data_IF_825682779940
#
_entry.id   IF_825682779940
#
_cell.length_a   1.000
_cell.length_b   1.000
_cell.length_c   1.000
_cell.angle_alpha   90.00
_cell.angle_beta   90.00
_cell.angle_gamma   90.00
#
_symmetry.space_group_name_H-M   'P 1'
#
loop_
_entity.id
_entity.type
_entity.pdbx_description
1 polymer ?
#
# COMPACT_ATOMS: atom_id res chain seq x y z
N UNK A 1 5.94 -39.56 27.97
CA UNK A 1 4.53 -39.47 28.91
C UNK A 1 4.41 -38.11 28.73
N UNK A 2 3.42 -37.03 28.46
CA UNK A 2 2.76 -36.01 28.23
C UNK A 2 2.81 -35.17 29.83
N UNK A 3 3.66 -34.21 29.88
CA UNK A 3 4.13 -33.59 31.07
C UNK A 3 3.10 -32.87 32.04
N UNK A 4 1.95 -32.56 30.97
CA UNK A 4 0.62 -32.37 31.27
C UNK A 4 -0.61 -33.07 31.25
N UNK A 5 -1.69 -33.21 32.20
CA UNK A 5 -2.83 -33.80 32.26
C UNK A 5 -3.73 -33.42 30.78
N UNK A 6 -4.30 -34.63 30.12
CA UNK A 6 -5.00 -34.40 28.94
C UNK A 6 -6.04 -33.69 28.88
N UNK A 7 -6.68 -32.84 27.73
CA UNK A 7 -7.35 -31.79 27.84
C UNK A 7 -8.74 -32.19 28.21
N UNK A 8 -9.10 -33.27 27.74
CA UNK A 8 -10.37 -33.73 27.94
C UNK A 8 -10.78 -34.19 29.61
N UNK A 9 -9.66 -34.34 30.43
CA UNK A 9 -9.53 -34.65 31.68
C UNK A 9 -9.68 -33.37 32.25
N UNK A 10 -9.04 -32.55 32.09
CA UNK A 10 -9.46 -30.84 32.52
C UNK A 10 -10.52 -30.63 31.88
N UNK A 11 -11.10 -30.20 31.42
CA UNK A 11 -12.50 -29.99 30.77
C UNK A 11 -13.64 -30.56 31.63
N UNK A 12 -13.46 -32.14 32.06
CA UNK A 12 -14.22 -32.83 33.03
C UNK A 12 -13.63 -32.14 34.25
N UNK A 13 -12.73 -31.63 34.67
CA UNK A 13 -11.96 -31.33 36.15
C UNK A 13 -12.70 -30.15 36.86
N UNK A 14 -12.63 -29.42 35.36
CA UNK A 14 -13.48 -27.42 35.37
C UNK A 14 -14.81 -27.86 35.42
N UNK A 15 -15.66 -28.43 35.16
CA UNK A 15 -17.23 -28.82 34.55
C UNK A 15 -17.48 -28.18 33.26
N UNK A 16 -16.62 -28.22 32.38
CA UNK A 16 -17.24 -27.36 30.96
C UNK A 16 -17.76 -28.82 29.61
N UNK A 17 -17.38 -29.78 29.98
CA UNK A 17 -18.20 -30.82 29.22
C UNK A 17 -18.39 -32.01 31.00
N UNK A 18 -19.61 -33.67 30.66
CA UNK A 18 -19.67 -34.37 31.08
C UNK A 18 -18.65 -35.41 30.54
N UNK A 19 -19.16 -36.68 31.04
CA UNK A 19 -18.43 -38.12 30.66
C UNK A 19 -19.14 -38.52 28.71
N UNK A 20 -20.51 -38.50 28.99
CA UNK A 20 -21.28 -38.18 27.60
C UNK A 20 -20.48 -37.88 26.84
N UNK A 21 -20.51 -36.29 27.32
CA UNK A 21 -19.90 -35.23 25.77
C UNK A 21 -18.42 -35.34 25.86
N UNK A 22 -17.86 -36.18 26.73
CA UNK A 22 -16.56 -36.30 26.12
C UNK A 22 -16.25 -37.66 25.16
N UNK A 23 -17.22 -38.49 25.60
CA UNK A 23 -17.21 -39.77 24.65
C UNK A 23 -17.42 -39.45 23.58
N UNK A 24 -18.58 -38.61 23.09
CA UNK A 24 -18.84 -37.78 22.01
C UNK A 24 -18.58 -37.30 21.42
N UNK A 25 -16.88 -36.38 21.54
CA UNK A 25 -15.94 -35.81 20.97
C UNK A 25 -15.05 -36.64 20.51
N UNK A 26 -14.78 -37.70 21.71
CA UNK A 26 -13.62 -38.86 21.04
C UNK A 26 -14.05 -39.40 20.13
N UNK A 27 -15.31 -39.74 19.51
CA UNK A 27 -15.66 -40.02 18.58
C UNK A 27 -15.71 -39.32 17.16
N UNK A 28 -15.94 -38.00 17.14
CA UNK A 28 -15.93 -37.58 16.00
C UNK A 28 -14.73 -37.17 15.89
N UNK A 29 -13.38 -36.99 17.12
CA UNK A 29 -12.07 -36.54 16.72
C UNK A 29 -11.45 -38.15 16.06
N UNK A 30 -12.16 -39.27 16.47
CA UNK A 30 -11.52 -40.39 15.73
C UNK A 30 -12.38 -40.67 14.27
N UNK A 31 -13.30 -40.25 14.10
CA UNK A 31 -13.88 -39.84 12.55
C UNK A 31 -13.63 -38.76 11.60
N UNK A 32 -13.10 -37.99 12.39
CA UNK A 32 -12.69 -36.61 11.27
C UNK A 32 -11.35 -35.94 11.35
N UNK A 33 -10.12 -36.93 12.12
CA UNK A 33 -9.20 -36.52 12.06
C UNK A 33 -8.88 -34.91 12.89
N UNK A 34 -9.62 -34.30 13.48
CA UNK A 34 -10.24 -33.04 14.52
C UNK A 34 -9.56 -33.21 15.33
N UNK A 35 -8.63 -31.84 16.34
CA UNK A 35 -8.83 -32.24 17.42
C UNK A 35 -9.48 -32.20 18.24
N UNK A 36 -9.39 -33.04 19.66
CA UNK A 36 -10.56 -33.05 20.75
C UNK A 36 -11.11 -31.78 20.72
N UNK A 37 -10.80 -30.48 21.04
CA UNK A 37 -11.73 -29.50 21.78
C UNK A 37 -12.34 -29.13 19.93
N UNK A 38 -11.67 -28.82 18.89
CA UNK A 38 -12.90 -28.53 17.63
C UNK A 38 -13.76 -29.52 17.74
N UNK A 39 -13.38 -30.57 17.98
CA UNK A 39 -14.72 -31.31 17.88
C UNK A 39 -15.91 -31.24 18.77
N UNK A 40 -15.40 -30.87 19.93
CA UNK A 40 -16.36 -30.52 20.97
C UNK A 40 -16.85 -29.11 20.74
N UNK A 41 -16.07 -28.14 20.23
CA UNK A 41 -16.67 -26.80 19.39
C UNK A 41 -17.72 -27.24 19.01
N UNK A 42 -17.45 -28.16 17.54
CA UNK A 42 -18.24 -28.45 16.58
C UNK A 42 -19.77 -29.22 17.12
N UNK A 43 -19.73 -29.50 17.90
CA UNK A 43 -20.96 -30.11 18.68
C UNK A 43 -21.53 -29.44 19.83
N UNK A 44 -20.92 -28.36 19.45
CA UNK A 44 -21.99 -27.18 20.68
C UNK A 44 -21.52 -27.42 21.90
N UNK A 45 -20.69 -28.41 22.58
CA UNK A 45 -20.55 -28.55 23.92
C UNK A 45 -19.39 -27.43 24.74
N UNK A 46 -18.58 -26.75 24.17
CA UNK A 46 -18.10 -25.85 24.52
C UNK A 46 -17.31 -24.40 23.44
N UNK A 47 -17.34 -23.59 24.05
CA UNK A 47 -16.76 -22.94 23.39
C UNK A 47 -15.49 -22.31 22.86
N UNK A 48 -14.86 -22.12 22.07
CA UNK A 48 -13.32 -21.89 21.66
C UNK A 48 -12.39 -21.13 22.58
N UNK A 49 -13.27 -20.35 22.84
CA UNK A 49 -12.95 -19.60 24.53
C UNK A 49 -12.50 -20.54 25.63
N UNK A 50 -13.41 -21.11 26.14
CA UNK A 50 -13.75 -22.51 27.18
C UNK A 50 -12.35 -23.18 26.68
N UNK A 51 -11.73 -23.75 25.59
CA UNK A 51 -10.89 -24.50 25.31
C UNK A 51 -9.33 -23.85 25.80
N UNK A 52 -9.47 -22.60 24.87
CA UNK A 52 -8.55 -22.15 24.89
C UNK A 52 -7.78 -21.67 26.54
N UNK A 53 -8.86 -21.64 27.37
CA UNK A 53 -8.74 -21.24 28.88
C UNK A 53 -8.42 -22.35 29.54
N UNK A 54 -9.10 -23.83 29.53
CA UNK A 54 -8.46 -24.95 29.50
C UNK A 54 -6.90 -25.11 29.17
N UNK A 55 -6.34 -24.70 28.12
CA UNK A 55 -5.17 -24.77 27.63
C UNK A 55 -3.99 -24.11 28.53
N UNK A 56 -4.56 -22.92 28.82
CA UNK A 56 -3.70 -21.99 29.49
C UNK A 56 -3.66 -22.84 30.97
N UNK A 57 -4.49 -23.32 31.67
CA UNK A 57 -4.38 -23.69 32.84
C UNK A 57 -3.51 -25.10 32.74
N UNK A 58 -3.54 -25.87 31.57
CA UNK A 58 -3.26 -26.99 31.40
C UNK A 58 -1.25 -26.53 31.15
N UNK A 59 -0.93 -25.25 30.18
CA UNK A 59 0.40 -24.66 29.73
C UNK A 59 0.89 -23.66 30.89
N UNK A 60 0.13 -23.83 32.12
CA UNK A 60 0.81 -22.60 32.97
C UNK A 60 1.25 -21.38 32.31
N UNK A 61 0.19 -20.94 31.29
CA UNK A 61 0.58 -19.59 31.08
C UNK A 61 -0.59 -18.58 30.45
N UNK A 62 -0.69 -17.41 31.08
CA UNK A 62 -2.34 -16.17 31.14
C UNK A 62 -3.05 -16.71 29.85
N UNK A 63 -4.16 -16.49 29.76
CA UNK A 63 -5.27 -16.18 29.23
C UNK A 63 -5.18 -15.19 29.13
N UNK A 64 -5.15 -13.99 27.77
CA UNK A 64 -4.97 -12.58 27.86
C UNK A 64 -6.43 -12.22 27.03
N UNK A 65 -7.15 -11.18 27.25
CA UNK A 65 -8.21 -10.67 26.33
C UNK A 65 -7.49 -9.55 26.00
N UNK A 66 -7.21 -9.37 25.02
CA UNK A 66 -6.41 -8.60 24.17
C UNK A 66 -7.47 -7.42 23.48
N UNK A 67 -7.30 -6.11 24.06
CA UNK A 67 -7.55 -4.85 23.67
C UNK A 67 -6.76 -3.87 22.97
N UNK A 68 -7.72 -2.84 22.25
CA UNK A 68 -6.82 -2.27 21.23
C UNK A 68 -5.87 -0.99 21.75
N UNK A 69 -5.82 -1.01 23.72
CA UNK A 69 -5.16 -0.48 23.99
C UNK A 69 -3.90 -0.19 24.08
N UNK A 70 -2.83 0.30 23.67
CA UNK A 70 -1.15 0.02 23.49
C UNK A 70 -0.72 -1.09 23.00
N UNK A 71 -0.83 -1.19 21.60
CA UNK A 71 -0.34 -2.08 20.89
C UNK A 71 0.58 -1.07 20.66
N UNK A 72 2.40 -1.82 20.33
CA UNK A 72 3.16 -1.10 20.38
C UNK A 72 3.66 -1.31 18.65
N UNK A 73 3.86 -0.22 17.72
CA UNK A 73 3.65 -0.07 16.22
C UNK A 73 4.77 -0.72 15.57
N UNK A 74 5.72 -0.13 16.23
CA UNK A 74 7.59 -0.13 16.42
C UNK A 74 7.41 -1.75 16.37
N UNK A 75 6.98 -2.14 17.59
CA UNK A 75 7.65 -3.97 17.46
C UNK A 75 6.81 -4.52 16.91
N UNK A 76 5.40 -4.36 16.03
CA UNK A 76 4.91 -5.02 15.18
C UNK A 76 5.61 -4.87 13.75
N UNK A 77 5.76 -3.43 13.36
CA UNK A 77 6.80 -3.23 12.40
C UNK A 77 8.27 -4.08 12.48
N UNK A 78 8.46 -5.14 12.97
CA UNK A 78 9.79 -6.01 13.39
C UNK A 78 9.66 -7.14 12.56
N UNK A 79 8.18 -7.52 12.52
CA UNK A 79 7.88 -8.88 12.09
C UNK A 79 7.30 -9.14 10.55
N UNK A 80 6.83 -9.79 9.66
CA UNK A 80 6.38 -9.81 8.60
C UNK A 80 4.68 -10.11 8.86
N UNK A 81 3.99 -9.20 8.34
CA UNK A 81 2.47 -8.81 8.60
C UNK A 81 1.35 -10.01 8.16
N UNK A 82 2.23 -10.46 7.31
CA UNK A 82 1.42 -12.14 6.49
C UNK A 82 1.60 -13.26 8.07
N UNK A 83 2.97 -12.98 8.36
CA UNK A 83 3.13 -14.03 9.19
C UNK A 83 2.83 -14.05 11.00
N UNK A 84 2.54 -12.59 11.28
CA UNK A 84 1.49 -12.49 12.26
C UNK A 84 0.18 -13.03 12.26
N UNK A 85 -0.40 -12.17 11.01
CA UNK A 85 -1.69 -12.71 11.05
C UNK A 85 -1.99 -14.01 11.17
N UNK A 86 -1.09 -15.01 10.17
CA UNK A 86 -1.34 -16.28 9.36
C UNK A 86 -1.05 -17.33 10.80
N UNK A 87 -0.10 -16.69 12.06
CA UNK A 87 0.19 -17.35 13.05
C UNK A 87 -0.50 -16.89 13.97
N UNK A 88 -1.34 -15.91 14.06
CA UNK A 88 -1.88 -15.27 14.74
C UNK A 88 -1.02 -14.81 16.21
N UNK A 89 -0.23 -14.58 16.02
CA UNK A 89 0.54 -13.79 17.30
C UNK A 89 0.91 -11.92 16.90
N UNK A 90 0.38 -12.13 18.56
CA UNK A 90 0.47 -10.31 18.93
C UNK A 90 1.53 -10.12 19.78
N UNK A 91 2.76 -9.58 19.04
CA UNK A 91 3.41 -8.94 19.78
C UNK A 91 3.09 -7.34 20.74
N UNK A 92 3.41 -7.65 21.97
CA UNK A 92 2.47 -6.71 23.28
C UNK A 92 4.00 -5.62 23.26
N UNK A 93 4.71 -5.74 23.81
CA UNK A 93 5.73 -5.06 24.43
C UNK A 93 6.74 -5.94 24.59
N UNK A 94 8.12 -4.99 24.42
CA UNK A 94 9.23 -5.88 24.45
C UNK A 94 10.44 -4.84 26.04
N UNK A 95 11.03 -5.91 26.84
CA UNK A 95 11.61 -5.72 28.02
C UNK A 95 12.98 -6.21 27.30
N UNK A 96 14.24 -6.07 28.30
CA UNK A 96 15.02 -5.87 27.95
C UNK A 96 16.03 -7.65 28.13
N UNK A 97 14.95 -8.54 28.31
CA UNK A 97 15.49 -9.67 28.25
C UNK A 97 14.33 -10.33 27.20
N UNK A 98 13.29 -10.15 27.38
CA UNK A 98 12.13 -10.57 26.23
C UNK A 98 11.20 -10.25 25.65
N UNK A 99 10.94 -10.62 24.88
CA UNK A 99 9.58 -10.09 23.84
C UNK A 99 8.10 -10.46 24.97
N UNK A 100 7.43 -10.03 25.35
CA UNK A 100 5.94 -10.59 25.65
C UNK A 100 5.06 -10.81 24.25
N UNK A 101 4.50 -11.96 23.87
CA UNK A 101 3.18 -11.69 23.12
C UNK A 101 2.45 -12.97 23.42
N UNK A 102 1.04 -12.73 22.66
CA UNK A 102 0.17 -13.31 22.77
C UNK A 102 -0.38 -14.16 21.43
N UNK A 103 -0.47 -15.64 21.65
CA UNK A 103 -0.45 -16.45 20.45
C UNK A 103 -1.61 -17.62 20.23
N UNK A 104 -2.25 -17.65 19.62
CA UNK A 104 -3.79 -18.58 19.61
C UNK A 104 -3.28 -20.15 19.80
N UNK A 105 -2.20 -20.79 19.27
CA UNK A 105 -1.55 -22.05 19.48
C UNK A 105 -0.49 -21.72 19.79
N UNK A 106 -0.27 -22.09 21.16
CA UNK A 106 0.64 -21.88 22.43
C UNK A 106 1.70 -23.38 21.70
N UNK A 107 1.29 -24.24 21.08
CA UNK A 107 1.97 -25.38 20.39
C UNK A 107 2.75 -25.02 19.49
N UNK A 108 2.73 -24.09 18.45
CA UNK A 108 3.03 -23.55 17.05
C UNK A 108 4.66 -22.80 17.56
N UNK A 109 5.39 -24.14 17.67
CA UNK A 109 7.14 -23.83 17.89
C UNK A 109 7.27 -23.15 16.82
N UNK A 110 7.05 -23.25 16.07
CA UNK A 110 7.35 -22.39 14.39
C UNK A 110 7.64 -21.32 14.28
N UNK A 111 6.19 -20.57 15.19
CA UNK A 111 5.97 -18.99 15.46
C UNK A 111 6.72 -18.91 16.33
N UNK A 112 6.75 -19.00 17.58
CA UNK A 112 7.64 -18.89 18.60
C UNK A 112 9.43 -18.73 18.12
N UNK A 113 9.40 -20.34 18.03
CA UNK A 113 11.04 -19.87 17.11
C UNK A 113 11.83 -18.51 16.03
N UNK A 114 10.39 -18.71 15.17
CA UNK A 114 10.82 -17.26 14.27
C UNK A 114 10.72 -15.61 14.89
N UNK A 115 10.08 -15.53 16.56
CA UNK A 115 9.69 -14.71 16.88
C UNK A 115 11.26 -14.72 17.97
N UNK A 116 11.43 -15.48 18.06
CA UNK A 116 12.76 -15.65 19.25
C UNK A 116 13.71 -15.59 18.07
N UNK A 117 14.23 -16.01 17.16
CA UNK A 117 15.64 -15.85 15.91
C UNK A 117 15.19 -14.36 15.47
N UNK A 118 13.63 -13.74 15.47
CA UNK A 118 13.76 -12.39 14.65
C UNK A 118 14.25 -11.01 15.71
N UNK A 119 14.11 -11.49 17.15
CA UNK A 119 14.34 -10.51 17.95
C UNK A 119 15.60 -10.85 19.16
N UNK A 120 16.18 -12.56 19.12
CA UNK A 120 17.17 -12.44 19.53
C UNK A 120 17.38 -12.62 21.36
N UNK A 121 16.19 -12.66 22.02
CA UNK A 121 15.60 -12.71 23.09
C UNK A 121 14.67 -14.09 22.98
N UNK A 122 14.41 -14.46 24.33
CA UNK A 122 13.27 -14.98 25.19
C UNK A 122 12.00 -14.76 24.94
N UNK A 123 10.94 -15.67 24.17
CA UNK A 123 9.60 -15.55 24.56
C UNK A 123 9.44 -15.24 25.75
N UNK A 124 8.14 -14.66 25.80
CA UNK A 124 7.17 -14.63 27.22
C UNK A 124 5.90 -14.42 26.71
N UNK A 125 5.21 -15.83 26.81
CA UNK A 125 3.72 -16.12 26.52
C UNK A 125 2.48 -16.10 26.97
N UNK A 126 1.98 -15.72 26.30
CA UNK A 126 0.60 -15.87 26.58
C UNK A 126 -0.52 -16.50 25.64
N UNK A 127 -1.94 -16.64 25.50
CA UNK A 127 -2.90 -17.25 24.97
C UNK A 127 -3.86 -16.37 24.77
N UNK A 128 -4.62 -16.14 23.67
CA UNK A 128 -5.61 -15.47 23.74
C UNK A 128 -6.55 -15.99 22.23
N UNK A 129 -7.67 -15.20 21.94
CA UNK A 129 -8.64 -15.64 21.01
C UNK A 129 -8.03 -15.06 19.83
N UNK A 130 -8.18 -16.40 18.70
CA UNK A 130 -7.44 -15.81 17.60
C UNK A 130 -8.27 -15.00 16.70
N UNK A 131 -9.32 -15.26 16.54
CA UNK A 131 -10.17 -14.00 15.99
C UNK A 131 -9.98 -12.43 16.19
N UNK A 132 -9.87 -12.13 17.88
CA UNK A 132 -9.80 -11.45 18.31
C UNK A 132 -7.78 -10.56 17.81
N UNK A 133 -7.21 -11.84 18.25
CA UNK A 133 -5.92 -11.15 17.90
C UNK A 133 -5.66 -10.69 16.02
N UNK A 134 -6.32 -11.87 15.29
CA UNK A 134 -6.54 -11.13 13.72
C UNK A 134 -7.13 -10.00 13.22
N UNK A 135 -8.41 -10.08 13.89
CA UNK A 135 -9.37 -8.28 14.26
C UNK A 135 -7.86 -7.23 14.42
N UNK A 136 -7.38 -7.21 15.41
CA UNK A 136 -6.48 -5.86 16.00
C UNK A 136 -5.10 -6.01 15.49
N UNK A 137 -4.68 -7.05 14.64
CA UNK A 137 -3.49 -6.81 13.73
C UNK A 137 -4.18 -6.53 12.36
N UNK A 138 -5.24 -6.77 12.18
CA UNK A 138 -5.83 -6.19 10.56
C UNK A 138 -6.18 -4.20 10.95
N UNK A 139 -6.25 -4.50 12.12
CA UNK A 139 -6.60 -2.88 12.01
C UNK A 139 -5.60 -1.95 12.48
N UNK A 140 -4.56 -2.97 13.02
CA UNK A 140 -3.15 -1.89 13.72
C UNK A 140 -2.21 -1.65 12.39
N UNK A 141 -2.52 -2.38 11.63
CA UNK A 141 -1.77 -2.85 9.82
C UNK A 141 -1.97 -1.47 9.38
N UNK A 142 -3.88 -1.29 9.28
CA UNK A 142 -3.96 -0.21 8.56
C UNK A 142 -3.34 1.18 9.22
N UNK A 143 -2.74 0.89 10.12
CA UNK A 143 -2.17 2.73 10.99
C UNK A 143 -0.73 2.52 11.62
N UNK A 144 -0.41 1.36 10.83
CA UNK A 144 1.51 1.08 11.09
C UNK A 144 2.05 1.80 9.78
N UNK A 145 3.30 2.51 9.97
CA UNK A 145 3.94 3.13 8.60
C UNK A 145 3.02 4.34 7.95
N UNK A 146 2.01 4.15 7.75
CA UNK A 146 1.13 5.40 7.16
C UNK A 146 1.04 6.64 7.58
N UNK A 147 1.22 6.82 8.74
CA UNK A 147 1.59 8.14 9.03
C UNK A 147 3.12 9.06 8.26
N UNK A 148 3.81 7.94 8.44
CA UNK A 148 5.62 8.34 7.96
C UNK A 148 5.19 8.34 6.31
N UNK A 149 4.32 7.76 5.89
CA UNK A 149 3.72 7.15 4.12
C UNK A 149 3.10 8.33 3.59
N UNK A 150 2.05 8.81 4.57
CA UNK A 150 1.20 10.08 4.40
C UNK A 150 2.10 11.08 4.32
N UNK A 151 3.04 11.69 5.07
CA UNK A 151 4.19 12.99 5.23
C UNK A 151 4.79 12.84 4.02
N UNK A 152 5.46 11.17 3.66
CA UNK A 152 6.25 10.80 2.19
C UNK A 152 5.25 11.37 1.46
N UNK A 153 4.39 10.88 0.80
CA UNK A 153 3.24 11.32 -0.17
C UNK A 153 3.14 12.90 -0.09
N UNK A 154 2.46 13.60 0.68
CA UNK A 154 2.61 14.92 0.87
C UNK A 154 3.68 15.71 0.74
N UNK A 155 4.52 15.78 0.77
CA UNK A 155 5.97 16.23 0.78
C UNK A 155 5.94 16.29 -0.59
N UNK A 156 6.18 14.88 -1.02
CA UNK A 156 6.14 14.84 -2.60
C UNK A 156 5.73 15.23 -3.76
N UNK A 157 3.67 15.61 -3.32
CA UNK A 157 2.89 16.38 -3.82
C UNK A 157 3.68 17.61 -4.07
N UNK A 158 3.76 18.41 -3.02
CA UNK A 158 4.12 19.72 -2.77
C UNK A 158 5.45 19.91 -3.70
N UNK A 159 6.54 18.91 -3.85
CA UNK A 159 7.94 18.88 -4.42
C UNK A 159 7.89 19.07 -5.83
N UNK A 160 6.41 18.08 -6.27
CA UNK A 160 6.37 18.13 -7.70
C UNK A 160 5.47 18.91 -8.28
N UNK A 161 4.27 20.06 -7.04
CA UNK A 161 3.86 21.08 -7.66
C UNK A 161 4.58 21.81 -8.24
N UNK A 162 3.99 22.63 -9.48
CA UNK A 162 4.71 23.41 -10.51
C UNK A 162 5.69 22.55 -11.03
N UNK A 163 6.03 21.37 -11.41
CA UNK A 163 7.09 20.67 -12.46
C UNK A 163 6.18 19.78 -13.76
N UNK A 164 7.01 19.07 -14.23
CA UNK A 164 6.61 18.00 -15.42
C UNK A 164 6.49 16.65 -14.89
N UNK A 165 6.78 16.66 -13.47
CA UNK A 165 6.29 15.54 -13.27
C UNK A 165 4.95 15.20 -12.45
N UNK A 166 4.63 14.21 -13.46
CA UNK A 166 2.90 13.78 -13.25
C UNK A 166 2.82 12.12 -12.86
N UNK A 167 3.90 11.35 -12.38
CA UNK A 167 3.95 10.24 -11.97
C UNK A 167 4.53 10.12 -10.99
N UNK A 168 3.98 9.33 -10.01
CA UNK A 168 4.58 8.69 -8.49
C UNK A 168 4.61 7.24 -8.44
N UNK A 169 5.96 6.54 -8.61
CA UNK A 169 6.19 5.03 -8.70
C UNK A 169 6.34 4.70 -7.16
N UNK A 170 5.39 3.84 -7.05
CA UNK A 170 5.78 3.17 -5.62
C UNK A 170 6.21 1.65 -5.87
N UNK A 171 7.24 1.25 -5.50
CA UNK A 171 7.69 -0.29 -5.27
C UNK A 171 8.20 -0.46 -4.10
N UNK A 172 6.54 -1.98 -3.72
CA UNK A 172 6.52 -1.99 -2.42
C UNK A 172 7.30 -3.17 -2.27
N UNK A 173 8.16 -3.91 -1.06
CA UNK A 173 9.10 -4.69 -0.72
C UNK A 173 8.45 -5.19 0.31
N UNK A 174 8.99 -6.15 1.03
CA UNK A 174 9.13 -6.88 2.26
C UNK A 174 9.23 -5.85 3.68
N UNK A 175 10.23 -5.06 3.38
CA UNK A 175 10.36 -4.47 4.45
C UNK A 175 10.91 -2.80 4.32
N UNK A 176 10.39 -2.07 2.90
CA UNK A 176 10.45 -1.43 2.44
C UNK A 176 9.78 -0.83 1.54
N UNK A 177 9.32 0.67 1.18
CA UNK A 177 8.49 0.72 -0.30
C UNK A 177 9.93 2.08 -1.29
N UNK A 178 10.43 1.79 -1.96
CA UNK A 178 10.56 2.74 -2.90
C UNK A 178 9.80 3.99 -3.60
N UNK A 179 10.57 5.12 -3.57
CA UNK A 179 9.05 5.94 -4.38
C UNK A 179 10.17 6.77 -4.96
N UNK A 180 9.55 6.85 -6.25
CA UNK A 180 10.12 7.68 -7.63
C UNK A 180 8.98 8.61 -8.11
N UNK A 181 9.65 9.80 -9.08
CA UNK A 181 8.63 10.41 -9.79
C UNK A 181 9.23 10.49 -10.93
N UNK A 182 8.29 10.27 -12.20
CA UNK A 182 8.36 10.39 -13.57
C UNK A 182 7.49 11.55 -14.46
N UNK A 183 8.23 12.29 -14.84
CA UNK A 183 7.43 13.26 -15.97
C UNK A 183 8.70 13.42 -17.39
N UNK A 184 8.41 13.93 -18.34
CA UNK A 184 9.17 14.50 -19.45
C UNK A 184 10.45 13.87 -19.50
N UNK A 185 10.45 12.41 -19.18
CA UNK A 185 11.26 11.23 -19.74
C UNK A 185 12.21 11.25 -18.43
N UNK A 186 12.05 12.13 -17.08
CA UNK A 186 12.85 11.97 -16.25
C UNK A 186 12.04 10.72 -15.36
N UNK A 187 13.11 10.52 -15.04
CA UNK A 187 12.96 9.03 -13.71
C UNK A 187 13.56 9.82 -12.62
N UNK A 188 13.14 9.97 -11.35
CA UNK A 188 13.66 10.50 -10.11
C UNK A 188 13.40 9.93 -8.85
N UNK A 189 14.57 9.51 -8.34
CA UNK A 189 14.23 8.78 -6.78
C UNK A 189 14.18 9.73 -5.90
N UNK A 190 13.08 9.63 -5.12
CA UNK A 190 12.85 10.77 -3.66
C UNK A 190 13.08 9.97 -2.56
N UNK A 191 12.45 9.12 -2.59
CA UNK A 191 12.44 8.56 -0.98
C UNK A 191 12.42 6.85 -0.73
N UNK A 192 12.88 6.60 0.08
CA UNK A 192 12.82 5.11 0.35
C UNK A 192 12.39 4.78 1.86
N UNK A 193 11.35 4.31 2.23
CA UNK A 193 10.09 3.83 3.56
C UNK A 193 10.70 2.85 3.87
N UNK A 194 11.14 2.58 5.18
CA UNK A 194 10.86 1.23 5.86
C UNK A 194 9.59 1.04 6.46
N UNK A 195 9.34 -0.39 6.24
CA UNK A 195 7.77 -1.01 6.19
C UNK A 195 7.26 -1.68 5.58
N UNK A 196 6.57 -2.44 5.41
CA UNK A 196 5.09 -2.79 4.58
C UNK A 196 3.84 -2.59 4.42
N UNK A 197 4.27 -1.99 3.31
CA UNK A 197 3.18 -1.15 2.33
C UNK A 197 1.96 -1.88 1.32
N UNK A 198 0.83 -2.08 1.88
CA UNK A 198 -0.36 -2.24 0.74
C UNK A 198 -0.35 -1.43 -0.47
N UNK A 199 -1.12 -1.67 -1.56
CA UNK A 199 -2.14 -0.70 -2.62
C UNK A 199 -3.20 0.13 -1.72
N UNK A 200 -3.38 -0.62 -0.79
CA UNK A 200 -4.38 -0.20 0.15
C UNK A 200 -3.90 1.23 0.75
N UNK A 201 -2.79 0.95 1.83
CA UNK A 201 -2.07 1.86 2.29
C UNK A 201 -1.66 3.30 1.67
N UNK A 202 -1.17 2.90 0.23
CA UNK A 202 -0.89 4.02 -0.35
C UNK A 202 -2.14 4.85 -0.74
N UNK A 203 -3.14 4.16 -1.18
CA UNK A 203 -4.50 4.40 -1.58
C UNK A 203 -5.25 5.45 -0.53
N UNK A 204 -5.05 5.07 0.70
CA UNK A 204 -5.29 5.65 1.91
C UNK A 204 -4.46 6.80 1.96
N UNK A 205 -3.14 6.82 2.32
CA UNK A 205 -2.40 7.81 1.88
C UNK A 205 -3.10 9.20 1.45
N UNK A 206 -2.90 9.18 0.21
CA UNK A 206 -3.92 9.90 -0.81
C UNK A 206 -5.14 10.44 -0.66
N UNK A 207 -5.79 9.27 -0.29
CA UNK A 207 -7.51 9.83 0.40
C UNK A 207 -7.02 10.78 1.67
N UNK A 208 -6.31 10.64 2.46
CA UNK A 208 -6.22 11.53 3.81
C UNK A 208 -5.49 12.65 3.46
N UNK A 209 -4.64 12.88 2.59
CA UNK A 209 -4.22 14.39 2.09
C UNK A 209 -5.05 14.95 1.07
N UNK A 210 -6.64 14.80 0.68
CA UNK A 210 -7.73 15.11 0.17
C UNK A 210 -6.73 15.00 -1.19
N UNK A 211 -6.19 14.09 -2.25
CA UNK A 211 -5.58 14.42 -3.37
C UNK A 211 -5.85 12.90 -4.59
N UNK A 212 -7.37 13.37 -5.33
CA UNK A 212 -7.68 12.32 -6.24
C UNK A 212 -6.26 11.96 -6.89
N UNK A 213 -6.59 10.39 -7.47
CA UNK A 213 -5.35 9.91 -7.91
C UNK A 213 -5.87 8.81 -9.10
N UNK A 214 -5.14 8.78 -9.91
CA UNK A 214 -5.24 7.57 -10.59
C UNK A 214 -4.34 6.64 -10.56
N UNK A 215 -4.24 5.41 -10.90
CA UNK A 215 -3.20 4.06 -10.68
C UNK A 215 -3.47 3.21 -11.95
N UNK A 216 -1.85 2.73 -12.12
CA UNK A 216 -2.29 1.25 -12.62
C UNK A 216 -0.93 0.62 -11.81
N UNK A 217 -1.55 -0.98 -11.66
CA UNK A 217 -0.43 -2.06 -11.31
C UNK A 217 0.20 -2.56 -12.06
N UNK A 218 1.28 -3.39 -11.90
CA UNK A 218 1.65 -3.96 -12.69
C UNK A 218 2.53 -5.01 -11.72
N UNK A 219 2.87 -6.70 -12.12
CA UNK A 219 3.48 -7.63 -11.70
C UNK A 219 4.82 -7.90 -12.29
N UNK A 220 5.86 -7.62 -11.76
CA UNK A 220 7.25 -7.88 -12.57
C UNK A 220 8.12 -8.60 -11.71
N UNK A 221 8.90 -9.49 -12.24
CA UNK A 221 9.53 -10.44 -11.39
C UNK A 221 9.54 -10.66 -9.57
N UNK A 222 8.24 -10.49 -9.25
CA UNK A 222 7.49 -10.98 -8.07
C UNK A 222 8.12 -9.70 -6.89
N UNK A 223 8.20 -8.24 -8.15
CA UNK A 223 8.39 -7.04 -7.61
C UNK A 223 6.79 -6.58 -8.62
N UNK A 224 5.62 -6.10 -6.86
CA UNK A 224 4.90 -4.51 -7.45
C UNK A 224 5.07 -3.56 -7.61
N UNK A 225 5.00 -2.94 -8.45
CA UNK A 225 4.80 -2.00 -8.98
C UNK A 225 3.52 -1.08 -9.02
N UNK A 226 3.32 0.14 -8.80
CA UNK A 226 2.10 0.74 -8.56
C UNK A 226 2.63 2.14 -9.05
N UNK A 227 1.92 2.86 -9.98
CA UNK A 227 2.14 3.73 -10.96
C UNK A 227 0.81 4.97 -10.81
N UNK A 228 1.17 5.64 -9.52
CA UNK A 228 0.45 6.96 -9.47
C UNK A 228 -0.03 7.79 -10.37
N UNK A 229 -0.91 8.93 -10.85
CA UNK A 229 -0.93 9.87 -11.34
C UNK A 229 -1.89 11.08 -10.45
N UNK A 230 -1.76 11.53 -9.42
CA UNK A 230 -2.26 12.68 -8.90
C UNK A 230 -2.98 13.34 -9.72
N UNK A 231 -4.07 14.36 -9.21
CA UNK A 231 -4.97 14.64 -9.88
C UNK A 231 -4.98 16.64 -9.15
N UNK A 232 -5.40 17.39 -10.30
CA UNK A 232 -5.29 18.85 -9.70
C UNK A 232 -6.64 19.07 -10.24
N UNK A 233 -7.31 19.29 -9.23
CA UNK A 233 -9.20 19.73 -9.92
C UNK A 233 -8.86 21.42 -9.93
N UNK A 234 -8.49 21.43 -11.18
CA UNK A 234 -8.49 22.97 -11.87
C UNK A 234 -9.16 22.82 -13.71
N UNK A 235 -10.28 23.75 -13.84
CA UNK A 235 -10.74 23.76 -14.90
C UNK A 235 -10.17 24.81 -15.80
N UNK A 236 -9.25 24.48 -17.11
CA UNK A 236 -9.22 25.83 -17.59
C UNK A 236 -9.76 25.44 -19.21
N UNK A 237 -10.58 26.54 -19.30
CA UNK A 237 -11.31 26.20 -21.03
C UNK A 237 -10.48 26.72 -21.92
N UNK A 238 -9.77 26.24 -23.28
CA UNK A 238 -9.31 25.87 -24.26
C UNK A 238 -9.86 25.89 -25.42
N UNK A 239 -9.16 27.23 -26.11
CA UNK A 239 -10.32 26.62 -27.78
C UNK A 239 -9.04 25.91 -28.99
N UNK A 240 -7.92 25.89 -28.47
CA UNK A 240 -6.91 25.07 -29.72
C UNK A 240 -6.56 24.02 -28.74
N UNK A 241 -5.64 23.33 -29.61
CA UNK A 241 -4.83 21.86 -29.23
C UNK A 241 -3.60 22.58 -28.13
N UNK A 242 -3.98 21.99 -27.12
CA UNK A 242 -3.78 22.25 -25.76
C UNK A 242 -2.17 21.36 -25.11
N UNK A 243 -1.37 21.53 -24.68
CA UNK A 243 0.04 20.96 -23.37
C UNK A 243 -0.63 21.58 -22.28
N UNK A 244 -0.56 20.51 -21.44
CA UNK A 244 -0.75 20.94 -19.97
C UNK A 244 0.18 19.74 -19.21
N UNK A 245 1.02 20.79 -18.52
CA UNK A 245 1.81 20.12 -17.79
C UNK A 245 1.33 20.48 -16.18
N UNK A 246 0.43 20.45 -15.65
CA UNK A 246 0.77 20.49 -14.02
C UNK A 246 0.56 18.98 -13.66
N UNK A 247 -0.79 18.38 -13.25
CA UNK A 247 -0.83 16.19 -13.11
C UNK A 247 -1.43 15.85 -14.12
N UNK A 248 -1.12 15.64 -15.29
CA UNK A 248 -1.65 15.10 -16.03
C UNK A 248 -2.87 15.25 -16.76
N UNK A 249 -3.79 14.55 -17.77
CA UNK A 249 -4.68 14.59 -19.19
C UNK A 249 -5.32 13.78 -19.36
N UNK A 250 -6.79 14.15 -19.51
CA UNK A 250 -7.54 13.47 -19.20
C UNK A 250 -8.97 13.23 -20.50
N UNK A 251 -9.19 12.53 -20.75
CA UNK A 251 -10.64 12.94 -22.01
C UNK A 251 -11.75 12.73 -21.53
N UNK A 252 -12.43 13.51 -22.26
CA UNK A 252 -14.51 13.96 -22.37
C UNK A 252 -15.02 12.84 -21.48
N UNK A 253 -14.93 11.43 -21.59
CA UNK A 253 -15.38 10.39 -20.81
C UNK A 253 -15.13 10.07 -19.60
N UNK A 254 -13.53 10.29 -19.15
CA UNK A 254 -13.36 9.54 -17.92
C UNK A 254 -12.21 8.31 -18.20
N UNK A 255 -11.56 8.69 -19.27
CA UNK A 255 -10.82 7.83 -20.26
C UNK A 255 -9.56 8.41 -19.59
N UNK A 256 -8.34 7.89 -19.39
CA UNK A 256 -6.90 8.64 -18.75
C UNK A 256 -6.07 8.07 -20.15
N UNK A 257 -4.73 8.67 -20.19
CA UNK A 257 -3.78 8.45 -20.90
C UNK A 257 -2.57 7.37 -20.41
N UNK A 258 -3.15 6.46 -20.88
CA UNK A 258 -2.09 5.30 -20.10
C UNK A 258 -0.88 5.42 -21.26
N UNK A 259 0.35 4.80 -21.09
CA UNK A 259 1.50 5.46 -21.66
C UNK A 259 1.49 4.05 -22.24
N UNK A 260 0.93 2.92 -22.48
CA UNK A 260 0.72 2.07 -23.22
C UNK A 260 0.82 1.97 -25.15
N UNK A 261 2.15 2.49 -25.08
CA UNK A 261 2.51 2.95 -26.50
C UNK A 261 1.68 3.93 -27.67
N UNK A 262 2.37 4.25 -28.25
CA UNK A 262 2.45 4.91 -29.41
C UNK A 262 1.99 3.64 -30.32
N UNK A 263 1.56 2.15 -30.06
CA UNK A 263 0.77 1.16 -30.69
C UNK A 263 0.92 0.43 -29.37
N UNK A 264 -0.91 0.78 -29.06
CA UNK A 264 -1.96 -0.47 -28.54
C UNK A 264 -1.55 -1.40 -27.34
N UNK A 265 -2.39 -0.80 -26.30
CA UNK A 265 -3.52 -1.88 -26.09
C UNK A 265 -4.46 -0.78 -24.85
N UNK A 266 -5.73 -1.60 -25.21
CA UNK A 266 -6.99 -1.18 -24.40
C UNK A 266 -6.84 -1.39 -22.92
N UNK A 267 -6.74 -0.91 -22.11
CA UNK A 267 -7.27 -1.00 -20.52
C UNK A 267 -8.30 -0.30 -19.66
N UNK A 268 -9.60 0.04 -19.37
CA UNK A 268 -10.48 1.30 -18.82
C UNK A 268 -10.45 0.56 -17.55
N UNK A 269 -10.58 1.65 -16.80
CA UNK A 269 -10.37 1.62 -15.11
C UNK A 269 -12.00 2.42 -14.14
N UNK A 270 -11.98 0.96 -13.68
CA UNK A 270 -13.40 1.87 -12.63
C UNK A 270 -13.25 3.13 -11.96
N UNK A 271 -13.62 4.16 -11.99
CA UNK A 271 -13.54 5.19 -11.00
C UNK A 271 -14.97 4.97 -9.95
N UNK A 272 -14.17 4.92 -8.42
CA UNK A 272 -14.96 4.90 -7.16
C UNK A 272 -15.88 6.24 -7.12
N UNK A 273 -15.25 7.31 -7.48
CA UNK A 273 -16.28 8.46 -7.19
C UNK A 273 -16.04 9.60 -8.36
N UNK A 274 -16.49 10.25 -8.41
CA UNK A 274 -16.73 11.06 -9.39
C UNK A 274 -16.02 12.06 -9.46
N UNK A 275 -14.99 12.71 -10.30
CA UNK A 275 -14.28 13.56 -10.01
C UNK A 275 -14.95 14.52 -10.49
N UNK A 276 -14.76 16.13 -9.75
CA UNK A 276 -15.41 17.30 -10.24
C UNK A 276 -14.39 17.96 -10.75
N UNK A 277 -14.35 18.12 -12.42
CA UNK A 277 -13.57 19.27 -13.10
C UNK A 277 -13.51 18.54 -14.72
N UNK A 278 -14.04 19.40 -15.47
CA UNK A 278 -13.81 19.05 -17.06
C UNK A 278 -14.03 20.41 -17.77
N UNK A 279 -13.06 20.39 -18.63
CA UNK A 279 -12.97 20.92 -19.84
C UNK A 279 -13.11 19.91 -20.93
N UNK A 280 -13.96 20.31 -22.51
CA UNK A 280 -14.04 19.76 -23.52
C UNK A 280 -13.01 20.65 -24.26
N UNK A 281 -12.20 19.49 -25.07
CA UNK A 281 -11.28 20.51 -26.35
C UNK A 281 -12.34 19.76 -27.68
N UNK A 282 -13.25 20.82 -28.29
CA UNK A 282 -13.87 20.04 -29.45
C UNK A 282 -13.78 21.40 -30.22
N UNK A 283 -12.42 21.42 -31.15
CA UNK A 283 -11.91 21.63 -32.47
C UNK A 283 -13.30 22.00 -33.54
N UNK A 284 -14.12 23.26 -33.47
CA UNK A 284 -14.86 23.51 -34.51
C UNK A 284 -14.57 23.06 -35.98
N UNK A 285 -14.46 22.38 -36.46
CA UNK A 285 -14.61 22.06 -37.97
C UNK A 285 -12.79 21.14 -38.22
N UNK A 286 -13.16 19.75 -38.57
CA UNK A 286 -13.03 18.76 -38.96
C UNK A 286 -13.41 17.25 -38.51
N UNK A 287 -14.31 16.64 -39.43
CA UNK A 287 -14.30 15.48 -39.00
C UNK A 287 -12.99 14.46 -38.70
N UNK A 288 -12.78 14.04 -37.51
CA UNK A 288 -11.28 13.09 -37.14
C UNK A 288 -12.16 11.94 -36.27
N UNK A 289 -12.26 10.99 -36.57
CA UNK A 289 -12.01 9.56 -36.06
C UNK A 289 -11.62 9.58 -34.78
N UNK A 290 -10.33 10.37 -34.70
CA UNK A 290 -9.02 10.01 -33.54
C UNK A 290 -9.44 11.68 -32.55
N UNK A 291 -11.08 12.65 -32.68
CA UNK A 291 -10.75 14.06 -31.95
C UNK A 291 -10.36 13.75 -30.51
N UNK A 292 -9.42 13.16 -30.10
CA UNK A 292 -8.98 12.93 -28.30
C UNK A 292 -8.03 12.96 -27.66
N UNK A 293 -7.12 13.63 -27.93
CA UNK A 293 -5.48 13.94 -27.29
C UNK A 293 -4.96 15.10 -27.21
N UNK A 294 -4.86 15.22 -25.72
CA UNK A 294 -3.88 16.24 -25.23
C UNK A 294 -2.68 15.83 -25.43
N UNK A 295 -1.77 16.91 -25.54
CA UNK A 295 -0.37 15.95 -25.48
C UNK A 295 0.51 16.79 -24.12
N UNK A 296 1.34 15.90 -23.91
CA UNK A 296 2.21 15.87 -22.91
C UNK A 296 3.20 16.46 -23.48
N UNK A 297 4.32 17.17 -22.84
CA UNK A 297 5.72 17.51 -23.92
C UNK A 297 6.18 16.75 -23.75
N UNK A 298 6.71 15.35 -23.87
CA UNK A 298 7.64 14.24 -24.67
C UNK A 298 7.67 14.44 -26.23
N UNK A 299 6.20 15.12 -27.02
CA UNK A 299 6.53 15.16 -28.50
C UNK A 299 5.08 15.75 -28.44
N UNK A 300 5.12 16.68 -29.56
CA UNK A 300 3.71 17.55 -29.98
C UNK A 300 3.89 17.22 -31.62
N UNK A 301 2.85 16.60 -32.47
CA UNK A 301 2.98 16.27 -33.39
C UNK A 301 3.04 17.22 -34.20
N UNK A 302 3.56 17.03 -35.57
CA UNK A 302 4.04 18.19 -36.85
C UNK A 302 2.50 18.30 -37.39
N UNK A 303 1.65 17.70 -36.98
CA UNK A 303 0.16 17.68 -37.89
C UNK A 303 -0.62 19.69 -37.29
N UNK A 304 -0.46 20.01 -36.28
CA UNK A 304 -1.32 20.98 -35.65
C UNK A 304 0.26 22.39 -35.68
N UNK A 305 -0.62 23.49 -36.42
CA UNK A 305 0.36 24.21 -36.51
C UNK A 305 0.47 25.31 -35.41
N UNK A 306 -0.61 25.11 -34.41
CA UNK A 306 0.27 26.36 -33.32
C UNK A 306 -0.70 25.56 -32.02
N UNK A 307 -0.41 25.31 -30.85
CA UNK A 307 -0.61 24.74 -29.83
C UNK A 307 -0.28 25.88 -28.90
N UNK A 308 -1.78 25.58 -27.66
CA UNK A 308 -1.45 26.97 -26.58
C UNK A 308 -0.68 25.54 -25.62
N UNK A 309 0.18 25.60 -24.65
CA UNK A 309 1.21 24.98 -23.95
C UNK A 309 1.01 25.90 -22.71
N UNK A 310 0.80 25.18 -21.24
CA UNK A 310 0.42 25.83 -20.17
C UNK A 310 1.08 24.49 -18.99
N UNK A 311 2.59 24.86 -19.17
CA UNK A 311 3.38 23.55 -19.10
C UNK A 311 4.55 23.76 -18.08
N UNK A 312 5.31 23.32 -17.36
CA UNK A 312 6.78 23.35 -16.77
C UNK A 312 7.70 22.54 -17.72
N UNK A 313 8.97 23.57 -17.96
CA UNK A 313 9.75 22.82 -18.83
C UNK A 313 10.94 22.13 -17.19
N UNK A 314 11.25 21.09 -17.94
CA UNK A 314 12.28 20.66 -16.76
C UNK A 314 14.04 21.38 -17.53
N UNK A 315 14.85 22.02 -16.24
CA UNK A 315 16.22 22.16 -17.27
C UNK A 315 17.33 21.46 -16.22
N UNK A 316 18.30 21.04 -16.26
CA UNK A 316 18.89 19.82 -15.52
C UNK A 316 19.82 21.17 -14.91
N UNK A 317 19.43 21.17 -13.14
CA UNK A 317 20.10 21.70 -12.20
C UNK A 317 21.36 21.97 -12.32
N UNK A 318 21.71 23.64 -12.30
CA UNK A 318 23.27 23.85 -12.38
C UNK A 318 23.95 23.66 -11.35
N UNK A 319 23.25 23.64 -10.02
CA UNK A 319 24.21 23.25 -8.85
C UNK A 319 24.36 22.07 -8.44
N UNK A 320 23.68 21.27 -8.31
CA UNK A 320 23.43 19.70 -8.23
C UNK A 320 24.24 19.07 -9.60
N UNK A 321 24.09 19.47 -11.07
CA UNK A 321 24.07 18.38 -12.48
C UNK A 321 23.03 17.43 -12.19
N UNK A 322 22.37 17.52 -11.84
CA UNK A 322 20.95 16.27 -11.76
C UNK A 322 20.85 15.20 -10.72
N UNK A 323 22.24 15.51 -9.89
CA UNK A 323 21.94 14.61 -8.22
C UNK A 323 21.02 14.87 -7.34
N UNK A 324 20.40 15.83 -7.17
CA UNK A 324 19.10 16.24 -6.63
C UNK A 324 20.04 17.72 -5.21
N UNK A 325 19.28 18.75 -4.78
CA UNK A 325 19.81 19.61 -3.84
C UNK A 325 18.46 20.46 -3.01
N UNK A 326 18.94 21.67 -2.46
CA UNK A 326 17.83 22.18 -1.63
C UNK A 326 17.50 23.02 -2.76
N UNK A 327 17.88 24.02 -3.59
CA UNK A 327 17.85 24.61 -4.73
C UNK A 327 16.76 23.94 -5.86
N UNK A 328 16.54 23.31 -5.86
CA UNK A 328 15.97 22.01 -6.81
C UNK A 328 15.07 21.30 -6.42
N UNK A 329 14.62 21.41 -5.17
CA UNK A 329 14.04 20.59 -4.15
C UNK A 329 14.14 18.86 -4.20
N UNK A 330 15.41 18.84 -4.22
CA UNK A 330 15.82 17.33 -4.72
C UNK A 330 15.57 16.60 -5.66
N UNK A 331 14.86 17.45 -6.74
CA UNK A 331 14.13 16.91 -8.46
C UNK A 331 15.50 17.03 -9.06
N UNK A 332 16.88 17.09 -8.87
CA UNK A 332 17.91 17.37 -9.44
C UNK A 332 17.45 18.62 -10.96
N UNK A 333 16.10 18.83 -10.99
CA UNK A 333 15.67 19.88 -12.05
C UNK A 333 14.95 20.77 -11.61
N UNK A 334 15.67 22.08 -12.37
CA UNK A 334 14.69 23.30 -12.36
C UNK A 334 13.63 23.40 -13.38
N UNK A 335 12.29 23.73 -12.75
CA UNK A 335 10.94 23.31 -13.80
C UNK A 335 10.83 25.31 -13.81
N UNK A 336 10.59 25.60 -15.47
CA UNK A 336 10.73 27.12 -16.23
C UNK A 336 9.09 26.65 -16.59
N UNK A 337 8.11 27.78 -15.95
CA UNK A 337 6.45 27.74 -16.40
C UNK A 337 6.96 27.97 -17.58
N UNK A 338 6.36 27.69 -19.09
CA UNK A 338 5.75 28.51 -20.24
C UNK A 338 4.51 28.28 -20.38
N UNK A 339 3.85 29.92 -20.80
CA UNK A 339 2.70 29.51 -21.40
C UNK A 339 2.10 30.46 -22.38
N UNK A 340 1.44 29.60 -23.24
CA UNK A 340 1.41 30.81 -24.46
C UNK A 340 1.23 29.92 -25.80
N UNK A 341 1.31 30.61 -27.08
CA UNK A 341 1.08 29.58 -28.56
C UNK A 341 2.23 29.32 -28.70
N UNK A 342 2.60 27.97 -29.06
CA UNK A 342 3.77 27.71 -29.65
C UNK A 342 3.78 26.85 -30.79
N UNK A 343 4.23 26.90 -31.69
CA UNK A 343 4.75 25.91 -32.79
C UNK A 343 4.94 24.22 -32.72
N UNK A 344 4.98 23.27 -33.52
CA UNK A 344 5.64 21.91 -33.11
C UNK A 344 6.64 21.95 -32.93
N UNK A 345 7.57 22.60 -34.02
CA UNK A 345 9.20 22.81 -33.95
C UNK A 345 9.12 23.41 -32.73
N UNK A 346 9.04 24.24 -32.05
CA UNK A 346 9.51 24.75 -31.25
C UNK A 346 8.72 24.11 -29.46
N UNK A 347 7.82 23.44 -29.61
CA UNK A 347 7.55 22.82 -28.80
C UNK A 347 8.66 21.62 -28.49
N UNK A 348 9.07 21.32 -29.70
CA UNK A 348 9.92 19.46 -29.83
C UNK A 348 11.35 19.74 -29.76
N UNK A 349 11.81 21.19 -29.97
CA UNK A 349 12.70 21.80 -29.40
C UNK A 349 13.10 22.43 -27.97
N UNK A 350 12.17 22.34 -27.15
CA UNK A 350 11.95 22.24 -25.50
C UNK A 350 12.34 21.06 -25.07
N UNK A 351 12.01 20.16 -25.95
CA UNK A 351 12.09 18.62 -25.53
C UNK A 351 13.26 18.11 -25.79
N UNK A 352 14.47 18.67 -26.50
CA UNK A 352 15.56 17.91 -27.44
C UNK A 352 16.38 18.81 -26.69
N UNK A 353 16.98 19.82 -25.71
CA UNK A 353 17.58 20.63 -25.47
C UNK A 353 18.07 19.65 -23.84
N UNK A 354 16.95 19.80 -23.28
CA UNK A 354 17.18 18.91 -21.90
C UNK A 354 17.57 17.65 -21.87
N UNK A 355 17.36 16.27 -22.82
CA UNK A 355 17.90 15.33 -23.50
C UNK A 355 19.17 15.33 -23.28
N UNK A 356 20.44 16.23 -23.50
CA UNK A 356 21.82 15.96 -23.48
C UNK A 356 22.44 16.40 -23.02
N UNK A 357 22.66 16.67 -21.79
CA UNK A 357 23.39 16.80 -20.45
C UNK A 357 23.33 15.78 -19.83
#
# INVERSE_FOLDING_TARGET
MSKWKDLGTLLLEYGLINIDDLNEGLKIQTQTGLRLGEALVKLGKVSMEDIDWVLSKQLDIPYVIVDDININIELLGKFPKEFLIENRVLPLYEADDQISIVIEDPFNKHAIAFIEDSFGRKVSMSTGSGSKIEEILKQTYKKVGLPELIGVIKTIIEKIRETSFYRIDFFPAEHSCEINVFGSGILKHLAEIKGHFTREDIFSAFDDIGVHFLYEESDSNNRKFIAVFPLENSVDIIKMPAVLGRYGLFLPEGSIFSDAHVYGFSNAFHLSKPIHGYPYLATKNKQSSFGKLIYVIDAAPAEFKDYYVNAYLPRRCPACNGSGCLDCRDLGHEFKKIEGIFSSDEINQFSREDRHG
#
